data_IF_592755868085
#
_entry.id   IF_592755868085
#
_cell.length_a   1.000
_cell.length_b   1.000
_cell.length_c   1.000
_cell.angle_alpha   90.00
_cell.angle_beta   90.00
_cell.angle_gamma   90.00
#
_symmetry.space_group_name_H-M   'P 1'
#
loop_
_entity.id
_entity.type
_entity.pdbx_description
1 polymer ?
#
# COMPACT_ATOMS: atom_id res chain seq x y z
N UNK A 1 -24.85 -30.28 -4.40
CA UNK A 1 -24.33 -29.33 -4.42
C UNK A 1 -24.20 -28.80 -3.08
N UNK A 2 -23.49 -28.61 -2.41
CA UNK A 2 -23.12 -27.95 -1.29
C UNK A 2 -23.54 -26.31 -0.85
N UNK A 3 -24.03 -25.74 -0.42
CA UNK A 3 -23.67 -24.31 -0.11
C UNK A 3 -22.82 -23.67 0.34
N UNK A 4 -22.29 -22.48 0.16
CA UNK A 4 -21.02 -21.69 0.85
C UNK A 4 -21.85 -21.30 2.15
N UNK A 5 -20.94 -21.32 3.10
CA UNK A 5 -21.57 -21.08 4.86
C UNK A 5 -21.10 -19.89 5.01
N UNK A 6 -22.09 -19.06 5.32
CA UNK A 6 -22.04 -17.30 5.43
C UNK A 6 -20.39 -16.88 6.27
N UNK A 7 -19.52 -17.71 6.70
CA UNK A 7 -18.30 -17.71 7.85
C UNK A 7 -17.12 -16.81 6.80
N UNK A 8 -17.46 -16.86 5.70
CA UNK A 8 -16.31 -16.54 4.96
C UNK A 8 -16.29 -14.58 4.93
N UNK A 9 -17.58 -14.31 5.04
CA UNK A 9 -18.14 -12.94 4.87
C UNK A 9 -18.04 -12.06 6.73
N UNK A 10 -17.78 -12.99 7.63
CA UNK A 10 -18.21 -12.15 9.23
C UNK A 10 -16.42 -12.28 8.97
N UNK A 11 -15.08 -12.37 8.47
CA UNK A 11 -14.03 -11.83 8.69
C UNK A 11 -13.55 -10.74 8.70
N UNK A 12 -14.16 -10.01 7.63
CA UNK A 12 -14.07 -8.42 7.27
C UNK A 12 -15.08 -7.72 7.91
N UNK A 13 -16.07 -8.30 8.05
CA UNK A 13 -17.64 -7.54 8.38
C UNK A 13 -17.63 -6.86 9.92
N UNK A 14 -17.29 -8.48 10.49
CA UNK A 14 -17.81 -8.43 11.81
C UNK A 14 -16.43 -7.74 13.24
N UNK A 15 -15.32 -7.14 12.78
CA UNK A 15 -14.54 -6.19 13.28
C UNK A 15 -14.84 -4.53 13.24
N UNK A 16 -15.90 -4.54 12.49
CA UNK A 16 -16.82 -3.16 12.14
C UNK A 16 -17.53 -2.73 13.57
N UNK A 17 -18.27 -3.85 14.33
CA UNK A 17 -18.95 -3.47 16.09
C UNK A 17 -17.99 -3.34 16.58
N UNK A 18 -17.45 -2.46 16.64
CA UNK A 18 -17.62 -1.26 17.79
C UNK A 18 -17.07 -0.39 18.03
N UNK A 19 -18.54 0.98 17.64
CA UNK A 19 -18.43 2.16 17.50
C UNK A 19 -17.70 3.00 18.57
N UNK A 20 -16.34 3.66 18.03
CA UNK A 20 -15.37 4.36 18.29
C UNK A 20 -15.77 5.47 16.63
N UNK A 21 -15.89 6.49 16.81
CA UNK A 21 -16.08 7.57 16.06
C UNK A 21 -14.75 7.64 15.17
N UNK A 22 -14.65 7.29 13.90
CA UNK A 22 -13.51 7.35 13.34
C UNK A 22 -13.33 9.19 13.49
N UNK A 23 -11.50 9.10 13.81
CA UNK A 23 -11.23 10.36 14.00
C UNK A 23 -11.49 11.34 12.52
N UNK A 24 -12.16 12.33 12.44
CA UNK A 24 -12.09 13.14 11.40
C UNK A 24 -11.26 13.16 10.40
N UNK A 25 -9.61 13.62 11.29
CA UNK A 25 -8.74 13.75 10.90
C UNK A 25 -7.81 12.96 9.80
N UNK A 26 -8.51 11.38 9.91
CA UNK A 26 -8.35 10.47 8.91
C UNK A 26 -8.78 10.51 7.71
N UNK A 27 -9.79 11.29 7.72
CA UNK A 27 -10.92 11.90 6.28
C UNK A 27 -9.43 12.67 5.83
N UNK A 28 -9.56 12.49 4.07
CA UNK A 28 -8.76 13.25 3.21
C UNK A 28 -9.26 12.96 1.95
N UNK A 29 -9.32 14.28 1.25
CA UNK A 29 -9.86 14.02 -0.29
C UNK A 29 -8.23 14.59 -1.24
N UNK A 30 -8.40 13.34 -2.18
CA UNK A 30 -7.16 13.14 -3.08
C UNK A 30 -7.64 13.34 -4.14
N UNK A 31 -7.51 13.77 -5.48
CA UNK A 31 -7.71 13.38 -7.23
C UNK A 31 -9.37 13.49 -7.34
N UNK A 32 -10.33 14.46 -6.26
CA UNK A 32 -11.44 14.39 -6.05
C UNK A 32 -11.93 13.54 -5.83
N UNK A 33 -11.76 12.32 -5.00
CA UNK A 33 -11.77 11.06 -4.04
C UNK A 33 -11.85 11.57 -2.98
N UNK A 34 -12.49 10.60 -2.07
CA UNK A 34 -12.68 10.39 -0.29
C UNK A 34 -11.88 9.83 0.10
N UNK A 35 -11.02 9.48 0.63
CA UNK A 35 -10.49 8.46 1.39
C UNK A 35 -10.46 8.14 2.67
N UNK A 36 -10.18 7.43 3.53
CA UNK A 36 -9.56 7.36 4.91
C UNK A 36 -8.57 6.67 4.88
N UNK A 37 -7.48 7.06 6.09
CA UNK A 37 -6.35 6.44 6.64
C UNK A 37 -6.69 5.99 7.94
N UNK A 38 -6.32 4.60 7.80
CA UNK A 38 -6.43 3.04 8.95
C UNK A 38 -5.44 2.58 9.82
N UNK A 39 -5.34 2.92 10.67
CA UNK A 39 -3.92 2.60 11.08
C UNK A 39 -3.91 0.99 11.33
N UNK A 40 -3.30 0.28 10.31
CA UNK A 40 -2.96 -0.98 9.65
C UNK A 40 -1.83 -1.45 10.54
N UNK A 41 -0.70 -0.69 10.84
CA UNK A 41 0.79 -1.23 11.67
C UNK A 41 1.41 -0.56 12.39
N UNK A 42 1.57 -0.55 13.64
CA UNK A 42 2.14 0.30 15.04
C UNK A 42 3.54 0.39 14.71
N UNK A 43 4.25 0.06 14.22
CA UNK A 43 5.47 0.00 14.04
C UNK A 43 6.51 -0.32 12.85
N UNK A 44 6.30 0.66 11.85
CA UNK A 44 7.08 0.88 10.76
C UNK A 44 7.50 1.68 11.20
N UNK A 45 9.53 1.92 11.03
CA UNK A 45 10.22 2.37 11.06
C UNK A 45 10.75 2.89 9.88
N UNK A 46 10.45 3.41 9.17
CA UNK A 46 10.93 4.22 7.91
C UNK A 46 12.19 4.99 7.79
N UNK A 47 13.52 4.85 7.32
CA UNK A 47 14.23 5.73 7.59
C UNK A 47 14.21 7.05 6.48
N UNK A 48 13.00 6.56 5.20
CA UNK A 48 13.06 7.03 3.64
C UNK A 48 11.91 7.78 3.84
N UNK A 49 11.00 7.74 4.19
CA UNK A 49 9.68 8.45 4.24
C UNK A 49 9.56 9.87 4.60
N UNK A 50 9.19 10.97 4.10
CA UNK A 50 8.57 12.33 5.06
C UNK A 50 7.50 11.95 5.63
N UNK A 51 6.83 12.86 6.51
CA UNK A 51 5.97 13.22 7.24
C UNK A 51 4.37 13.42 6.37
N UNK A 52 3.35 12.61 6.20
CA UNK A 52 2.58 12.19 4.63
C UNK A 52 2.88 12.78 3.58
N UNK A 53 3.93 11.43 3.22
CA UNK A 53 3.93 11.25 2.22
C UNK A 53 3.41 10.32 2.21
N UNK A 54 2.88 9.78 0.51
CA UNK A 54 2.38 8.50 0.01
C UNK A 54 3.11 7.46 -0.39
N UNK A 55 2.96 6.05 -0.32
CA UNK A 55 3.50 5.17 -0.87
C UNK A 55 2.70 4.35 -1.04
N UNK A 56 3.20 3.05 -1.49
CA UNK A 56 2.02 2.07 -2.32
C UNK A 56 2.99 0.91 -1.76
N UNK A 57 2.47 -0.40 -1.03
CA UNK A 57 3.34 -1.47 -0.88
C UNK A 57 3.01 -2.50 -1.67
N UNK A 58 3.90 -3.40 -1.95
CA UNK A 58 3.95 -4.35 -3.18
C UNK A 58 4.49 -5.73 -2.68
N UNK A 59 3.77 -6.79 -2.76
CA UNK A 59 4.62 -8.19 -2.36
C UNK A 59 5.38 -8.45 -3.44
N UNK A 60 6.39 -9.22 -2.91
CA UNK A 60 7.52 -9.60 -4.13
C UNK A 60 7.72 -11.19 -3.86
N UNK A 61 6.75 -11.76 -5.02
CA UNK A 61 6.96 -13.27 -5.06
C UNK A 61 8.54 -13.83 -4.68
N UNK A 62 7.90 -15.18 -4.24
CA UNK A 62 9.69 -15.86 -3.41
C UNK A 62 10.45 -16.42 -5.17
N UNK A 63 9.91 -16.57 -6.02
CA UNK A 63 10.73 -16.68 -6.80
C UNK A 63 11.50 -15.83 -7.88
N UNK A 64 10.82 -14.28 -7.37
CA UNK A 64 11.33 -13.08 -7.99
C UNK A 64 12.58 -13.24 -8.31
N UNK A 65 13.01 -12.67 -9.51
CA UNK A 65 14.29 -12.29 -9.80
C UNK A 65 14.42 -10.77 -10.13
N UNK A 66 15.39 -9.85 -10.00
CA UNK A 66 15.44 -8.67 -9.69
C UNK A 66 15.18 -8.06 -11.17
N UNK A 67 13.87 -8.39 -11.36
CA UNK A 67 13.51 -7.68 -12.87
C UNK A 67 12.65 -6.54 -12.38
N UNK A 68 13.24 -5.33 -12.52
CA UNK A 68 12.25 -3.65 -12.64
C UNK A 68 11.70 -4.08 -13.80
N UNK A 69 11.56 -4.49 -15.03
CA UNK A 69 10.38 -4.58 -16.30
C UNK A 69 9.04 -5.47 -15.53
N UNK A 70 9.29 -6.16 -14.71
CA UNK A 70 8.24 -6.64 -14.18
C UNK A 70 7.55 -5.76 -12.73
N UNK A 71 8.35 -4.87 -12.05
CA UNK A 71 7.42 -4.31 -11.25
C UNK A 71 7.28 -2.59 -11.66
N UNK A 72 7.34 -2.14 -13.23
CA UNK A 72 6.98 -1.60 -13.89
C UNK A 72 5.96 -2.17 -14.59
N UNK A 73 5.27 -3.12 -14.91
CA UNK A 73 4.35 -3.89 -15.27
C UNK A 73 3.42 -4.19 -14.28
N UNK A 74 3.70 -4.52 -13.27
CA UNK A 74 2.82 -4.91 -11.92
C UNK A 74 2.27 -3.56 -11.89
N UNK A 75 3.00 -2.22 -11.65
CA UNK A 75 2.46 -0.81 -10.97
C UNK A 75 1.80 -0.51 -12.15
N UNK A 76 1.94 -0.43 -13.45
CA UNK A 76 0.96 0.00 -14.32
C UNK A 76 -0.32 -0.75 -14.55
N UNK A 77 -0.73 -2.35 -14.37
CA UNK A 77 -1.46 -2.97 -14.38
C UNK A 77 -2.19 -2.67 -13.11
N UNK A 78 -1.65 -2.91 -11.96
CA UNK A 78 -2.73 -2.03 -10.65
C UNK A 78 -3.07 -0.64 -10.67
N UNK A 79 -2.22 0.23 -11.61
CA UNK A 79 -3.11 1.69 -11.82
C UNK A 79 -4.17 1.37 -12.47
N UNK A 80 -3.81 0.37 -13.46
CA UNK A 80 -5.73 0.18 -14.32
C UNK A 80 -6.71 -0.66 -13.89
N UNK A 81 -6.05 -1.50 -12.65
CA UNK A 81 -7.27 -2.26 -11.95
C UNK A 81 -7.53 -1.58 -10.55
N UNK A 82 -6.90 -0.88 -9.71
CA UNK A 82 -6.88 -0.63 -8.29
C UNK A 82 -7.63 0.79 -8.47
N UNK A 83 -8.62 0.53 -8.14
CA UNK A 83 -9.70 2.26 -8.04
C UNK A 83 -9.11 3.02 -6.47
N UNK A 84 -8.43 2.25 -6.18
CA UNK A 84 -7.65 3.22 -4.33
C UNK A 84 -6.87 3.23 -5.24
N UNK A 85 -5.77 3.10 -5.77
CA UNK A 85 -4.36 3.02 -5.97
C UNK A 85 -4.58 4.81 -7.57
N UNK A 86 -3.92 5.19 -6.41
CA UNK A 86 -3.59 6.87 -7.59
C UNK A 86 -1.85 6.61 -7.65
N UNK A 87 -2.11 7.36 -8.86
CA UNK A 87 -0.59 8.13 -9.21
C UNK A 87 0.70 8.98 -8.23
N UNK A 88 -0.40 9.36 -7.24
CA UNK A 88 0.62 10.27 -6.21
C UNK A 88 0.67 9.60 -4.91
N UNK A 89 0.33 7.53 -4.76
CA UNK A 89 1.00 6.99 -4.11
C UNK A 89 1.84 6.35 -4.53
N UNK A 90 2.47 6.81 -6.00
CA UNK A 90 4.05 6.23 -6.31
C UNK A 90 4.76 6.97 -5.84
N UNK A 91 4.95 7.84 -5.46
CA UNK A 91 5.44 8.35 -4.78
C UNK A 91 6.91 7.48 -4.35
N UNK A 92 6.75 6.89 -3.50
CA UNK A 92 7.56 5.81 -2.56
C UNK A 92 7.07 4.55 -2.81
N UNK A 93 7.73 3.28 -3.41
CA UNK A 93 6.69 1.82 -3.81
C UNK A 93 7.85 1.13 -2.48
N UNK A 94 7.54 0.47 -1.81
CA UNK A 94 7.87 0.07 -0.57
C UNK A 94 7.65 -1.98 -0.84
N UNK A 95 8.70 -2.25 -0.99
CA UNK A 95 8.71 -4.04 -0.83
C UNK A 95 8.42 -4.38 -0.33
N UNK A 96 7.43 -5.51 -0.16
CA UNK A 96 7.52 -7.13 1.39
C UNK A 96 7.78 -8.11 0.76
N UNK A 97 8.33 -9.24 1.62
CA UNK A 97 8.51 -10.63 1.17
C UNK A 97 9.98 -11.49 0.92
N UNK A 98 10.51 -11.94 0.84
CA UNK A 98 11.39 -12.82 0.40
C UNK A 98 12.59 -11.80 -0.14
N UNK A 99 11.83 -12.01 -1.71
CA UNK A 99 12.58 -10.75 -2.88
C UNK A 99 12.74 -9.69 -2.13
N UNK A 100 12.05 -8.96 -1.53
CA UNK A 100 12.64 -7.56 -1.17
C UNK A 100 13.34 -7.27 -0.48
N UNK A 101 14.08 -8.03 0.23
CA UNK A 101 15.41 -7.94 0.45
C UNK A 101 16.76 -7.80 -0.74
N UNK A 102 16.14 -8.05 -1.80
CA UNK A 102 17.15 -8.14 -3.02
C UNK A 102 16.98 -6.57 -3.88
N UNK A 103 16.07 -6.50 -3.32
CA UNK A 103 15.63 -4.81 -3.86
C UNK A 103 15.87 -3.90 -2.90
N UNK A 104 16.50 -3.99 -1.94
CA UNK A 104 16.43 -3.01 -0.87
C UNK A 104 17.18 -2.11 -0.97
N UNK A 105 17.79 -1.76 -1.81
CA UNK A 105 18.43 -0.64 -2.05
C UNK A 105 18.67 -0.09 -3.44
N UNK A 106 17.54 0.35 -4.16
CA UNK A 106 17.21 1.30 -5.36
C UNK A 106 17.05 2.88 -5.14
N UNK A 107 17.88 3.39 -4.62
CA UNK A 107 17.51 4.67 -4.35
C UNK A 107 18.01 5.40 -5.58
N UNK A 108 17.23 5.63 -6.54
CA UNK A 108 17.80 6.48 -7.59
C UNK A 108 18.06 5.24 -9.27
N UNK A 109 16.64 5.72 -9.93
CA UNK A 109 16.66 5.75 -11.41
C UNK A 109 16.40 4.33 -11.99
N UNK A 110 14.62 4.24 -11.89
CA UNK A 110 14.35 3.47 -12.54
C UNK A 110 13.92 3.92 -14.19
N UNK A 111 14.39 3.49 -15.03
CA UNK A 111 14.56 4.11 -16.36
C UNK A 111 13.31 3.55 -17.23
N UNK A 112 12.65 4.94 -17.23
CA UNK A 112 11.29 5.06 -18.00
C UNK A 112 10.91 4.83 -18.88
N UNK A 113 9.97 3.60 -19.20
CA UNK A 113 9.33 3.67 -20.43
C UNK A 113 7.63 4.32 -20.10
N UNK A 114 7.79 5.21 -18.80
CA UNK A 114 6.39 5.75 -18.47
C UNK A 114 7.01 7.49 -18.50
N UNK A 115 7.42 7.47 -19.87
CA UNK A 115 7.75 9.41 -20.22
C UNK A 115 7.62 10.07 -19.65
N UNK A 116 6.02 10.28 -18.70
CA UNK A 116 6.14 11.41 -18.09
C UNK A 116 5.36 11.18 -16.42
N UNK A 117 5.68 10.20 -15.92
CA UNK A 117 5.61 9.63 -14.86
C UNK A 117 6.94 9.39 -14.16
N UNK A 118 6.89 10.40 -12.90
CA UNK A 118 7.58 11.38 -12.06
C UNK A 118 8.65 9.41 -11.76
N UNK A 119 10.19 10.15 -11.20
CA UNK A 119 10.73 8.46 -10.95
C UNK A 119 10.73 8.69 -9.36
N UNK A 120 10.18 7.36 -9.00
CA UNK A 120 9.44 7.07 -7.66
C UNK A 120 10.65 5.92 -6.93
N UNK A 121 10.57 6.54 -5.76
CA UNK A 121 11.99 5.60 -4.54
C UNK A 121 11.25 4.33 -4.51
N UNK A 122 12.55 3.38 -4.68
CA UNK A 122 12.15 1.74 -3.66
C UNK A 122 12.81 1.60 -2.91
N UNK A 123 12.03 0.97 -1.94
CA UNK A 123 12.64 0.77 -0.59
C UNK A 123 12.02 -0.79 -0.27
N UNK A 124 13.21 -1.37 0.45
CA UNK A 124 12.93 -2.81 1.14
C UNK A 124 12.15 -1.78 2.23
N UNK A 125 10.52 -3.07 3.00
CA UNK A 125 10.15 -3.40 4.22
C UNK A 125 11.45 -3.79 4.49
N UNK A 126 12.31 -3.06 5.96
CA UNK A 126 12.56 -4.44 6.92
C UNK A 126 12.30 -5.02 7.89
N UNK A 127 12.82 -5.84 8.91
CA UNK A 127 12.09 -6.75 9.90
C UNK A 127 10.77 -5.85 10.74
N UNK A 128 10.16 -6.66 10.27
CA UNK A 128 8.60 -6.44 10.94
C UNK A 128 8.50 -7.21 12.28
N UNK A 129 9.45 -7.96 12.68
CA UNK A 129 9.16 -8.32 13.95
C UNK A 129 8.13 -9.27 14.27
N UNK A 130 7.75 -9.30 15.10
CA UNK A 130 6.30 -10.01 15.17
C UNK A 130 5.11 -9.78 14.56
N UNK A 131 4.91 -8.80 13.64
CA UNK A 131 3.94 -8.15 12.99
C UNK A 131 3.72 -9.19 11.32
N UNK A 132 2.13 -9.15 11.42
CA UNK A 132 1.72 -9.81 10.05
C UNK A 132 2.13 -8.48 9.16
N UNK A 133 2.78 -9.32 7.56
CA UNK A 133 3.04 -8.45 6.25
C UNK A 133 2.32 -7.22 6.18
N UNK A 134 2.54 -5.90 5.87
CA UNK A 134 1.37 -5.34 5.25
C UNK A 134 0.80 -5.87 4.17
N UNK A 135 -0.53 -5.47 3.80
CA UNK A 135 -1.40 -5.94 2.92
C UNK A 135 -1.26 -4.89 1.24
N UNK A 136 -0.54 -5.82 0.72
CA UNK A 136 -0.72 -4.46 -0.55
C UNK A 136 -1.50 -3.60 -0.68
N UNK A 137 -1.25 -2.34 -1.41
CA UNK A 137 -2.31 -1.14 -1.65
C UNK A 137 -1.31 0.02 -1.02
N UNK A 138 -2.05 1.51 -1.29
CA UNK A 138 -1.92 2.65 -0.67
C UNK A 138 -1.60 2.75 1.03
N UNK A 139 -0.42 3.88 0.91
CA UNK A 139 -0.32 4.16 2.29
C UNK A 139 -0.22 5.68 2.57
N UNK A 140 -0.21 6.23 4.01
CA UNK A 140 0.52 7.43 4.38
C UNK A 140 0.69 7.23 5.18
N UNK A 141 2.27 7.85 5.20
CA UNK A 141 3.34 8.16 6.66
C UNK A 141 2.68 9.41 7.39
N UNK A 142 2.06 8.58 8.35
CA UNK A 142 1.62 9.53 9.61
C UNK A 142 2.61 9.17 11.00
N UNK A 143 3.19 9.90 11.84
CA UNK A 143 3.54 10.27 12.92
C UNK A 143 4.56 8.85 12.99
N UNK A 144 5.23 8.56 12.05
CA UNK A 144 6.50 7.90 11.68
C UNK A 144 5.79 6.29 11.64
N UNK A 145 4.81 6.62 11.26
CA UNK A 145 4.38 4.99 10.80
C UNK A 145 3.36 5.04 9.52
N UNK A 146 2.90 3.70 9.19
CA UNK A 146 2.26 3.63 7.91
C UNK A 146 0.72 3.65 8.27
N UNK A 147 0.02 3.90 7.65
CA UNK A 147 -1.22 4.02 7.61
C UNK A 147 -1.89 3.32 6.26
N UNK A 148 -2.69 2.54 6.29
CA UNK A 148 -3.52 2.23 5.12
C UNK A 148 -4.53 3.26 4.61
N UNK A 149 -4.47 3.18 3.71
CA UNK A 149 -5.18 3.96 2.71
C UNK A 149 -6.41 3.21 2.24
N UNK A 150 -7.77 3.81 2.26
CA UNK A 150 -9.04 2.88 1.69
C UNK A 150 -9.80 3.88 1.29
N UNK A 151 -10.52 3.65 0.03
CA UNK A 151 -11.28 4.57 -0.62
C UNK A 151 -12.85 4.42 0.22
N UNK A 152 -13.23 5.80 0.02
CA UNK A 152 -14.62 6.11 0.47
C UNK A 152 -15.06 5.90 -0.74
N UNK A 153 -16.62 4.89 -1.09
CA UNK A 153 -17.62 5.06 -2.02
C UNK A 153 -18.55 6.00 -1.30
N UNK A 154 -19.44 6.84 -1.96
CA UNK A 154 -20.58 7.10 -1.96
C UNK A 154 -21.69 5.90 -1.88
N UNK A 155 -22.10 5.67 -0.69
CA UNK A 155 -23.34 4.63 -0.91
C UNK A 155 -24.24 4.89 -1.30
N UNK A 156 -24.40 4.76 -3.13
CA UNK A 156 -26.03 4.90 -3.88
C UNK A 156 -27.06 4.40 -3.29
#
# INVERSE_FOLDING_TARGET
MEPITDEMREGFGARIASTSSIDPSLFFELANRRYVSWPNLSAFRHHGLKENSFATVTHVPEDYQDDIDWLEKHVAHSLESDDVLHIKFLQTILLTGPGAKKLSVYDGILRSQMSHVQTWGILGIGDMGNQEDPLPGPYIAVNGKLWQVLRLHDDT
#
